data_IF_702155360860
#
_entry.id   IF_702155360860
#
_cell.length_a   1.000
_cell.length_b   1.000
_cell.length_c   1.000
_cell.angle_alpha   90.00
_cell.angle_beta   90.00
_cell.angle_gamma   90.00
#
_symmetry.space_group_name_H-M   'P 1'
#
loop_
_entity.id
_entity.type
_entity.pdbx_description
1 polymer ?
#
# COMPACT_ATOMS: atom_id res chain seq x y z
N UNK A 1 -20.11 -15.35 2.71
CA UNK A 1 -19.03 -14.12 2.50
C UNK A 1 -19.84 -13.17 2.38
N UNK A 2 -19.78 -11.79 2.97
CA UNK A 2 -20.44 -10.81 2.16
C UNK A 2 -19.60 -9.98 0.76
N UNK A 3 -20.77 -9.94 0.37
CA UNK A 3 -20.56 -9.59 -1.21
C UNK A 3 -19.43 -8.03 -1.48
N UNK A 4 -18.98 -8.11 -2.04
CA UNK A 4 -17.59 -7.10 -1.79
C UNK A 4 -17.96 -6.24 -2.77
N UNK A 5 -18.21 -4.93 -2.61
CA UNK A 5 -19.36 -3.58 -3.21
C UNK A 5 -18.05 -2.54 -3.44
N UNK A 6 -18.13 -2.38 -4.96
CA UNK A 6 -17.13 -1.49 -5.86
C UNK A 6 -18.01 -0.13 -6.56
N UNK A 7 -17.92 0.84 -5.79
CA UNK A 7 -18.32 2.19 -6.91
C UNK A 7 -17.34 2.27 -7.67
N UNK A 8 -17.61 2.38 -9.29
CA UNK A 8 -17.17 2.44 -9.86
C UNK A 8 -17.27 3.99 -10.91
N UNK A 9 -16.79 5.00 -10.64
CA UNK A 9 -17.01 6.39 -11.57
C UNK A 9 -16.53 6.50 -12.54
N UNK A 10 -16.46 6.30 -13.75
CA UNK A 10 -16.13 6.64 -15.19
C UNK A 10 -17.15 6.86 -16.27
N UNK A 11 -16.81 7.87 -17.14
CA UNK A 11 -17.88 9.14 -17.55
C UNK A 11 -17.72 8.00 -19.39
N UNK A 12 -16.80 7.33 -19.35
CA UNK A 12 -16.77 6.39 -20.88
C UNK A 12 -17.90 5.42 -20.73
N UNK A 13 -19.19 5.15 -21.00
CA UNK A 13 -20.18 4.02 -21.17
C UNK A 13 -19.31 2.76 -21.41
N UNK A 14 -18.36 2.76 -22.20
CA UNK A 14 -17.96 1.63 -22.86
C UNK A 14 -17.18 0.81 -22.50
N UNK A 15 -16.21 1.68 -21.55
CA UNK A 15 -15.09 1.47 -20.31
C UNK A 15 -15.25 1.19 -19.10
N UNK A 16 -17.08 1.61 -18.65
CA UNK A 16 -17.63 1.15 -17.44
C UNK A 16 -18.42 0.11 -17.39
N UNK A 17 -18.95 0.20 -18.21
CA UNK A 17 -19.80 -1.47 -18.98
C UNK A 17 -18.76 -2.43 -18.81
N UNK A 18 -17.65 -2.17 -19.71
CA UNK A 18 -16.44 -3.40 -19.60
C UNK A 18 -16.29 -3.79 -18.01
N UNK A 19 -15.44 -2.91 -17.50
CA UNK A 19 -15.34 -2.90 -16.40
C UNK A 19 -16.21 -3.43 -15.24
N UNK A 20 -17.68 -3.29 -14.96
CA UNK A 20 -18.76 -3.72 -14.45
C UNK A 20 -18.84 -5.05 -15.27
N UNK A 21 -18.69 -5.60 -16.00
CA UNK A 21 -19.20 -7.05 -16.45
C UNK A 21 -18.11 -8.20 -16.09
N UNK A 22 -16.29 -7.54 -16.19
CA UNK A 22 -15.39 -8.12 -15.80
C UNK A 22 -15.12 -8.56 -14.61
N UNK A 23 -15.57 -7.02 -13.62
CA UNK A 23 -15.47 -7.24 -11.96
C UNK A 23 -16.88 -7.95 -11.79
N UNK A 24 -17.90 -8.23 -12.30
CA UNK A 24 -19.18 -9.04 -11.31
C UNK A 24 -18.86 -10.10 -11.70
N UNK A 25 -18.03 -10.59 -13.06
CA UNK A 25 -17.42 -12.27 -13.05
C UNK A 25 -16.73 -12.86 -11.90
N UNK A 26 -16.04 -11.64 -11.52
CA UNK A 26 -15.06 -12.24 -10.68
C UNK A 26 -16.00 -11.98 -8.86
N UNK A 27 -17.12 -12.11 -8.83
CA UNK A 27 -18.15 -12.19 -7.66
C UNK A 27 -17.62 -10.52 -6.95
N UNK A 28 -17.43 -9.67 -7.75
CA UNK A 28 -17.91 -8.06 -7.27
C UNK A 28 -18.96 -7.77 -7.83
N UNK A 29 -19.97 -6.97 -6.73
CA UNK A 29 -21.15 -6.14 -6.85
C UNK A 29 -20.58 -4.57 -7.43
N UNK A 30 -20.73 -4.27 -8.26
CA UNK A 30 -20.26 -3.31 -8.87
C UNK A 30 -21.43 -1.69 -9.27
N UNK A 31 -21.61 -1.09 -8.56
CA UNK A 31 -22.31 0.18 -8.93
C UNK A 31 -21.62 1.41 -9.73
N UNK A 32 -22.36 1.37 -10.89
CA UNK A 32 -21.69 2.41 -11.98
C UNK A 32 -22.54 3.87 -11.36
N UNK A 33 -21.00 5.32 -11.36
CA UNK A 33 -21.56 6.46 -11.85
C UNK A 33 -20.86 7.24 -12.71
N UNK A 34 -21.60 7.53 -13.51
CA UNK A 34 -21.07 8.23 -15.34
C UNK A 34 -20.80 9.75 -14.87
N UNK A 35 -20.67 10.43 -13.64
CA UNK A 35 -20.09 11.42 -13.42
C UNK A 35 -19.70 11.61 -12.02
N UNK A 36 -18.72 12.78 -11.58
CA UNK A 36 -18.55 13.06 -10.10
C UNK A 36 -19.39 13.28 -8.81
N UNK A 37 -20.49 14.18 -9.97
CA UNK A 37 -21.25 14.33 -8.78
C UNK A 37 -22.58 13.37 -8.19
N UNK A 38 -22.75 12.33 -9.28
CA UNK A 38 -23.54 11.20 -9.00
C UNK A 38 -22.72 10.23 -8.39
N UNK A 39 -21.03 9.74 -8.51
CA UNK A 39 -20.44 9.04 -7.30
C UNK A 39 -20.25 9.85 -6.40
N UNK A 40 -20.00 11.15 -6.26
CA UNK A 40 -20.02 11.38 -4.72
C UNK A 40 -21.67 11.08 -4.11
N UNK A 41 -22.85 11.39 -4.21
CA UNK A 41 -23.96 10.67 -3.78
C UNK A 41 -24.03 9.58 -3.64
N UNK A 42 -23.65 9.03 -4.98
CA UNK A 42 -23.91 7.39 -4.46
C UNK A 42 -22.77 6.62 -2.78
N UNK A 43 -21.44 7.36 -2.88
CA UNK A 43 -20.30 7.19 -2.01
C UNK A 43 -21.23 7.71 -0.31
N UNK A 44 -22.11 9.08 -0.66
CA UNK A 44 -22.54 9.27 0.98
C UNK A 44 -24.14 8.48 1.30
N UNK A 45 -24.60 7.91 0.11
CA UNK A 45 -25.76 7.18 -0.01
C UNK A 45 -25.83 5.42 0.66
N UNK A 46 -24.19 4.80 -0.32
CA UNK A 46 -24.42 3.52 0.08
C UNK A 46 -22.83 3.40 1.03
N UNK A 47 -22.78 1.83 1.25
CA UNK A 47 -21.17 1.50 1.68
C UNK A 47 -20.63 0.96 0.80
N UNK A 48 -19.47 0.90 0.29
CA UNK A 48 -18.29 0.71 -0.48
C UNK A 48 -17.33 -0.13 0.50
N UNK A 49 -16.78 -0.74 -0.48
CA UNK A 49 -15.56 -1.58 -0.02
C UNK A 49 -14.33 -1.30 -0.74
N UNK A 50 -14.56 -0.42 -1.94
CA UNK A 50 -13.62 -0.09 -2.35
C UNK A 50 -13.89 0.90 -3.86
N UNK A 51 -13.10 2.11 -4.20
CA UNK A 51 -13.90 2.88 -5.22
C UNK A 51 -12.60 2.85 -6.48
N UNK A 52 -13.09 2.68 -7.60
CA UNK A 52 -12.39 2.98 -8.77
C UNK A 52 -12.98 4.45 -9.62
N UNK A 53 -12.30 5.23 -9.60
CA UNK A 53 -12.64 6.80 -10.08
C UNK A 53 -11.78 7.40 -10.96
N UNK A 54 -12.12 7.48 -12.31
CA UNK A 54 -11.28 8.35 -12.94
C UNK A 54 -11.13 9.79 -13.10
N UNK A 55 -9.79 10.30 -13.14
CA UNK A 55 -9.62 11.74 -12.83
C UNK A 55 -10.60 12.46 -13.97
N UNK A 56 -10.75 12.34 -15.39
CA UNK A 56 -11.43 12.91 -16.43
C UNK A 56 -12.96 12.71 -16.22
N UNK A 57 -13.50 13.41 -15.01
CA UNK A 57 -14.99 13.16 -14.94
C UNK A 57 -15.67 14.14 -15.09
N UNK A 58 -17.09 14.92 -15.52
CA UNK A 58 -18.14 15.52 -15.88
C UNK A 58 -18.20 16.38 -14.57
N UNK A 59 -18.51 17.42 -14.51
CA UNK A 59 -18.89 18.38 -12.77
C UNK A 59 -18.19 18.39 -11.89
N UNK A 60 -18.04 16.87 -11.13
CA UNK A 60 -16.46 16.56 -10.17
C UNK A 60 -15.59 16.15 -10.79
N UNK A 61 -14.36 16.73 -10.30
CA UNK A 61 -13.58 15.94 -11.10
C UNK A 61 -13.12 14.74 -10.60
N UNK A 62 -12.07 13.61 -10.56
CA UNK A 62 -11.77 12.50 -9.78
C UNK A 62 -10.79 13.29 -8.94
N UNK A 63 -10.28 13.69 -8.93
CA UNK A 63 -8.65 14.12 -7.59
C UNK A 63 -10.07 15.27 -6.52
N UNK A 64 -10.84 15.76 -7.02
CA UNK A 64 -12.15 16.88 -5.85
C UNK A 64 -13.04 15.55 -5.27
N UNK A 65 -13.23 14.46 -5.83
CA UNK A 65 -13.82 13.71 -5.34
C UNK A 65 -13.50 12.85 -4.64
N UNK A 66 -11.61 12.65 -4.94
CA UNK A 66 -11.00 11.34 -3.83
C UNK A 66 -11.23 12.66 -2.38
N UNK A 67 -10.61 13.73 -2.57
CA UNK A 67 -10.68 14.57 -1.52
C UNK A 67 -11.66 14.38 -0.93
N UNK A 68 -13.03 14.49 -1.52
CA UNK A 68 -14.14 14.89 -0.77
C UNK A 68 -14.73 13.03 0.09
N UNK A 69 -13.97 11.90 -0.54
CA UNK A 69 -14.52 10.71 -0.09
C UNK A 69 -13.18 10.50 1.24
N UNK A 70 -12.20 11.20 1.44
CA UNK A 70 -10.70 11.02 1.91
C UNK A 70 -11.11 12.23 3.28
N UNK A 71 -12.50 13.06 3.96
CA UNK A 71 -13.06 13.45 4.09
C UNK A 71 -13.89 12.51 5.23
N UNK A 72 -14.74 12.07 4.48
CA UNK A 72 -15.82 10.91 5.11
C UNK A 72 -14.63 9.27 5.67
N UNK A 73 -14.17 8.74 4.90
CA UNK A 73 -12.92 7.68 4.66
C UNK A 73 -11.32 7.98 4.98
N UNK A 74 -11.18 7.80 5.63
CA UNK A 74 -9.64 7.71 5.42
C UNK A 74 -8.98 6.29 4.56
N UNK A 75 -10.03 5.06 5.21
CA UNK A 75 -9.87 3.36 5.04
C UNK A 75 -10.29 3.13 3.58
N UNK A 76 -10.93 3.86 3.44
CA UNK A 76 -11.60 2.74 1.95
C UNK A 76 -10.66 3.20 0.91
N UNK A 77 -10.30 1.88 0.15
CA UNK A 77 -9.32 1.85 -0.98
C UNK A 77 -9.83 2.81 -2.67
N UNK A 78 -9.05 3.60 -2.46
CA UNK A 78 -9.48 4.49 -3.89
C UNK A 78 -8.62 3.64 -5.01
N UNK A 79 -8.66 3.56 -6.34
CA UNK A 79 -7.65 3.31 -7.33
C UNK A 79 -8.09 4.29 -8.30
N UNK A 80 -7.25 4.99 -8.65
CA UNK A 80 -7.65 5.90 -10.00
C UNK A 80 -7.41 5.56 -11.35
N UNK A 81 -7.94 5.56 -11.99
CA UNK A 81 -8.01 5.54 -13.33
C UNK A 81 -7.13 6.92 -14.64
N UNK A 82 -6.09 7.46 -14.66
CA UNK A 82 -5.36 8.40 -15.79
C UNK A 82 -5.26 7.65 -17.08
N UNK A 83 -5.43 8.75 -17.43
CA UNK A 83 -4.58 9.27 -19.40
C UNK A 83 -3.42 9.86 -19.05
N UNK A 84 -2.97 10.54 -17.65
CA UNK A 84 -1.84 11.17 -17.55
C UNK A 84 -0.38 10.67 -17.24
N UNK A 85 0.36 10.61 -17.89
CA UNK A 85 1.82 10.29 -17.83
C UNK A 85 2.87 11.13 -17.62
N UNK A 86 2.72 11.97 -16.90
CA UNK A 86 3.48 13.43 -16.21
C UNK A 86 3.58 13.09 -14.72
N UNK A 87 4.82 13.37 -14.45
CA UNK A 87 5.21 13.18 -12.34
C UNK A 87 4.48 14.50 -12.14
N UNK A 88 4.09 15.15 -12.65
CA UNK A 88 3.43 16.55 -11.82
C UNK A 88 1.88 15.91 -11.39
N UNK A 89 1.16 15.19 -12.42
CA UNK A 89 -0.23 14.76 -12.45
C UNK A 89 -0.02 13.41 -11.53
N UNK A 90 1.12 12.32 -11.22
CA UNK A 90 1.11 11.55 -10.07
C UNK A 90 1.21 12.00 -8.90
N UNK A 91 2.02 13.25 -8.62
CA UNK A 91 1.81 13.94 -7.41
C UNK A 91 0.93 14.57 -7.00
N UNK A 92 -0.10 15.19 -7.56
CA UNK A 92 -1.76 15.51 -7.62
C UNK A 92 -2.32 14.28 -7.26
N UNK A 93 -2.33 13.26 -7.50
CA UNK A 93 -2.95 12.65 -7.78
C UNK A 93 -2.47 11.96 -5.99
N UNK A 94 -1.69 11.53 -5.49
CA UNK A 94 -0.90 11.09 -4.49
C UNK A 94 -1.41 12.49 -3.36
N UNK A 95 -1.46 13.48 -3.62
CA UNK A 95 -1.94 14.59 -2.66
C UNK A 95 -3.32 14.88 -2.54
N UNK A 96 -4.24 14.04 -3.63
CA UNK A 96 -5.47 13.66 -3.31
C UNK A 96 -6.31 12.67 -2.44
N UNK A 97 -4.97 11.48 -1.69
CA UNK A 97 -4.92 10.95 -1.37
C UNK A 97 -5.40 9.29 -1.99
N UNK A 98 -5.74 9.00 -2.95
CA UNK A 98 -5.35 7.99 -3.47
C UNK A 98 -4.59 6.68 -3.52
N UNK A 99 -4.85 5.60 -2.96
CA UNK A 99 -4.01 4.64 -2.57
C UNK A 99 -3.31 3.55 -3.70
N UNK A 100 -3.86 3.85 -4.78
CA UNK A 100 -2.69 3.01 -6.16
C UNK A 100 -3.45 4.05 -7.21
N UNK A 101 -2.81 4.14 -8.77
CA UNK A 101 -2.71 4.50 -9.90
C UNK A 101 -2.71 3.75 -10.86
N UNK A 102 -3.63 3.50 -12.19
CA UNK A 102 -3.41 2.77 -13.26
C UNK A 102 -3.65 3.28 -14.45
N UNK A 103 -2.60 3.69 -15.26
CA UNK A 103 -2.82 4.52 -16.45
C UNK A 103 -3.28 3.84 -17.95
N UNK A 104 -4.09 4.70 -18.54
CA UNK A 104 -4.97 4.48 -19.76
C UNK A 104 -4.01 4.34 -20.61
N UNK A 105 -4.13 3.13 -21.51
CA UNK A 105 -4.69 2.25 -21.68
C UNK A 105 -4.39 1.03 -20.78
N UNK A 106 -5.01 0.21 -20.17
CA UNK A 106 -4.32 -1.04 -18.91
C UNK A 106 -4.87 -1.93 -19.51
N UNK A 107 -4.61 -3.24 -18.66
CA UNK A 107 -4.37 -4.38 -18.77
C UNK A 107 -5.77 -5.10 -17.36
N UNK A 108 -6.96 -5.40 -17.84
CA UNK A 108 -7.70 -5.62 -17.10
C UNK A 108 -7.40 -6.88 -15.74
N UNK A 109 -6.29 -7.60 -16.27
CA UNK A 109 -5.64 -8.58 -15.21
C UNK A 109 -5.17 -7.04 -14.11
N UNK A 110 -4.13 -6.47 -14.85
CA UNK A 110 -3.45 -5.69 -14.02
C UNK A 110 -4.08 -5.25 -12.68
N UNK A 111 -5.52 -4.15 -13.13
CA UNK A 111 -6.71 -3.80 -12.27
C UNK A 111 -7.04 -4.76 -11.11
N UNK A 112 -6.94 -6.28 -11.70
CA UNK A 112 -7.78 -7.02 -10.80
C UNK A 112 -7.02 -7.64 -9.66
N UNK A 113 -5.50 -7.12 -10.37
CA UNK A 113 -4.39 -7.67 -8.46
C UNK A 113 -4.32 -6.54 -7.94
N UNK A 114 -4.56 -5.24 -8.50
CA UNK A 114 -4.52 -3.89 -7.55
C UNK A 114 -5.60 -3.81 -6.25
N UNK A 115 -6.59 -3.88 -7.40
CA UNK A 115 -8.03 -4.70 -6.81
C UNK A 115 -7.58 -5.55 -5.16
N UNK A 116 -7.11 -6.57 -5.45
CA UNK A 116 -7.09 -7.78 -4.90
C UNK A 116 -5.65 -7.03 -3.62
N UNK A 117 -5.07 -6.60 -4.03
CA UNK A 117 -4.13 -6.22 -2.91
C UNK A 117 -4.71 -5.21 -2.36
N UNK A 118 -5.64 -3.76 -2.70
CA UNK A 118 -6.40 -2.96 -1.49
C UNK A 118 -7.24 -3.77 -1.27
N UNK A 119 -8.12 -4.75 -1.23
CA UNK A 119 -8.94 -5.46 -0.45
C UNK A 119 -8.64 -6.56 0.37
N UNK A 120 -7.31 -7.03 0.20
CA UNK A 120 -6.27 -7.83 1.73
C UNK A 120 -6.17 -7.37 2.49
N UNK A 121 -5.68 -5.84 2.61
CA UNK A 121 -5.20 -4.59 3.38
C UNK A 121 -6.73 -4.72 4.30
N UNK A 122 -7.45 -4.61 3.87
CA UNK A 122 -8.97 -4.12 4.34
C UNK A 122 -9.37 -5.52 4.94
N UNK A 123 -9.75 -6.71 4.83
CA UNK A 123 -10.25 -7.55 4.85
C UNK A 123 -9.52 -8.66 5.80
N UNK A 124 -8.33 -8.40 5.54
CA UNK A 124 -7.18 -8.70 6.64
C UNK A 124 -7.21 -7.82 8.22
N UNK A 125 -8.10 -7.23 8.30
CA UNK A 125 -8.32 -6.67 9.51
C UNK A 125 -9.09 -7.39 10.87
N UNK A 126 -9.40 -8.65 9.95
CA UNK A 126 -9.64 -9.75 11.15
C UNK A 126 -8.04 -10.26 11.64
N UNK A 127 -8.01 -10.22 13.03
CA UNK A 127 -6.51 -10.92 13.93
C UNK A 127 -5.96 -11.87 13.21
N UNK A 128 -5.32 -12.33 12.39
CA UNK A 128 -5.03 -13.79 12.34
C UNK A 128 -4.09 -13.07 10.69
N UNK A 129 -3.05 -12.36 11.07
CA UNK A 129 -1.63 -13.21 10.29
C UNK A 129 -0.92 -11.60 9.55
N UNK A 130 -0.75 -11.01 10.27
CA UNK A 130 -0.37 -9.17 9.37
C UNK A 130 0.82 -8.74 10.38
N UNK A 131 0.62 -9.86 12.32
CA UNK A 131 1.60 -9.24 12.59
C UNK A 131 3.07 -9.95 12.81
N UNK A 132 3.75 -9.17 12.31
CA UNK A 132 5.47 -10.09 12.36
C UNK A 132 5.58 -10.34 13.77
N UNK A 133 6.41 -10.97 14.42
CA UNK A 133 7.18 -10.94 15.31
C UNK A 133 8.41 -11.89 15.33
N UNK A 134 9.80 -11.21 16.11
CA UNK A 134 10.61 -11.63 16.41
C UNK A 134 11.19 -11.28 18.00
N UNK A 135 10.89 -12.07 18.87
CA UNK A 135 11.38 -11.69 20.33
C UNK A 135 10.26 -11.12 20.64
N UNK A 136 10.85 -10.02 21.21
CA UNK A 136 10.37 -8.76 22.30
C UNK A 136 9.47 -7.90 21.20
N UNK A 137 9.89 -7.78 19.58
CA UNK A 137 9.43 -6.69 18.39
C UNK A 137 8.41 -7.54 18.17
N UNK A 138 7.25 -6.29 18.11
CA UNK A 138 6.41 -6.69 17.05
C UNK A 138 5.78 -5.83 15.93
N UNK A 139 5.50 -6.10 15.25
CA UNK A 139 4.97 -4.78 13.75
C UNK A 139 4.08 -5.46 12.94
N UNK A 140 2.85 -4.62 13.33
CA UNK A 140 1.52 -4.54 12.53
C UNK A 140 1.64 -4.08 11.22
N UNK A 141 1.38 -4.78 9.83
CA UNK A 141 1.33 -4.46 9.01
C UNK A 141 0.21 -3.45 8.60
N UNK A 142 -0.59 -4.12 8.91
CA UNK A 142 -2.05 -2.72 8.52
C UNK A 142 -1.74 -1.36 9.24
N UNK A 143 -2.04 -1.28 10.54
CA UNK A 143 -1.94 -0.40 11.32
C UNK A 143 -0.70 0.42 11.59
N UNK A 144 0.49 -0.38 10.36
CA UNK A 144 1.71 0.24 10.18
C UNK A 144 2.45 0.52 11.94
N UNK A 145 1.78 0.04 12.81
CA UNK A 145 2.40 -0.06 14.34
C UNK A 145 4.14 -0.79 14.82
N UNK A 146 4.79 -0.18 15.20
CA UNK A 146 5.83 -1.09 15.86
C UNK A 146 5.69 -0.58 17.23
N UNK A 147 5.77 -2.13 17.88
CA UNK A 147 6.59 -1.81 19.25
C UNK A 147 7.34 -3.46 19.20
N UNK A 148 8.01 -2.48 20.63
CA UNK A 148 9.55 -3.50 20.95
C UNK A 148 9.28 -3.30 22.83
N UNK A 149 9.15 -4.73 23.03
CA UNK A 149 9.12 -4.80 24.51
C UNK A 149 7.86 -3.86 25.15
N UNK A 150 6.73 -3.89 24.06
CA UNK A 150 5.40 -3.34 24.60
C UNK A 150 5.55 -1.37 24.49
N UNK A 151 6.77 -0.87 23.93
CA UNK A 151 7.15 0.85 23.74
C UNK A 151 7.22 0.66 22.45
N UNK A 152 5.99 1.82 21.97
CA UNK A 152 5.73 2.12 20.57
C UNK A 152 7.07 2.41 20.17
N UNK A 153 7.49 2.56 18.81
CA UNK A 153 8.68 2.58 17.74
C UNK A 153 8.15 3.48 16.52
N UNK A 154 8.25 4.92 16.30
CA UNK A 154 7.81 5.51 15.15
C UNK A 154 9.06 5.34 14.50
N UNK A 155 8.60 4.86 13.22
CA UNK A 155 9.27 4.48 11.64
C UNK A 155 8.89 5.39 10.79
N UNK A 156 9.75 5.67 9.86
CA UNK A 156 9.47 6.57 8.33
C UNK A 156 8.78 5.34 7.58
N UNK A 157 8.62 5.18 6.29
CA UNK A 157 7.73 4.56 5.21
C UNK A 157 8.97 3.61 5.15
N UNK A 158 9.94 4.07 4.42
CA UNK A 158 11.14 3.42 4.26
C UNK A 158 12.20 2.42 5.60
N UNK A 159 12.41 2.91 6.78
CA UNK A 159 12.50 1.97 7.61
C UNK A 159 11.45 1.12 8.18
N UNK A 160 10.03 1.29 7.73
CA UNK A 160 9.29 0.15 7.97
C UNK A 160 9.12 -0.94 6.95
N UNK A 161 9.32 -0.56 5.91
CA UNK A 161 9.60 -1.50 4.83
C UNK A 161 11.18 -2.09 4.91
N UNK A 162 11.95 -1.86 5.29
CA UNK A 162 13.18 -2.09 5.31
C UNK A 162 13.08 -3.26 7.20
N UNK A 163 12.69 -2.80 7.77
CA UNK A 163 12.31 -3.62 9.03
C UNK A 163 11.61 -4.78 8.75
N UNK A 164 10.33 -4.43 8.13
CA UNK A 164 9.25 -5.20 7.37
C UNK A 164 10.47 -6.58 6.45
N UNK A 165 11.40 -6.26 5.29
CA UNK A 165 12.16 -7.23 4.40
C UNK A 165 12.80 -8.02 5.48
N UNK A 166 13.61 -7.51 6.67
CA UNK A 166 14.54 -8.18 7.52
C UNK A 166 13.97 -9.15 8.31
N UNK A 167 12.51 -8.89 8.86
CA UNK A 167 11.88 -9.84 9.33
C UNK A 167 10.92 -10.90 9.43
N UNK A 168 10.99 -10.79 7.38
CA UNK A 168 10.02 -11.67 6.54
C UNK A 168 11.64 -12.70 6.84
N UNK A 169 13.09 -11.97 6.36
CA UNK A 169 13.83 -12.87 6.04
C UNK A 169 14.95 -13.47 7.81
N UNK A 170 13.87 -13.44 8.68
CA UNK A 170 14.76 -13.29 9.86
C UNK A 170 15.38 -14.69 9.85
N UNK A 171 16.37 -15.41 10.23
CA UNK A 171 17.35 -16.19 10.66
C UNK A 171 18.48 -16.57 8.98
N UNK A 172 18.22 -15.17 8.26
CA UNK A 172 18.45 -15.74 6.89
C UNK A 172 19.53 -14.11 6.83
N UNK A 173 20.78 -14.50 5.83
CA UNK A 173 21.72 -13.18 5.89
C UNK A 173 21.07 -12.50 4.36
N UNK A 174 21.05 -11.65 4.55
CA UNK A 174 20.31 -10.83 3.26
C UNK A 174 21.74 -9.61 2.93
N UNK A 175 21.61 -9.74 1.20
CA UNK A 175 23.02 -8.30 1.17
C UNK A 175 22.35 -7.13 0.84
N UNK A 176 22.92 -6.91 0.51
CA UNK A 176 22.99 -5.28 0.35
C UNK A 176 22.45 -5.29 -0.92
N UNK A 177 22.83 -6.11 -2.12
CA UNK A 177 22.16 -5.72 -3.05
C UNK A 177 20.81 -6.06 -3.13
N UNK A 178 20.33 -7.35 -2.31
CA UNK A 178 19.32 -7.92 -2.20
C UNK A 178 18.05 -6.89 -1.54
N UNK A 179 18.82 -6.10 -0.05
CA UNK A 179 17.72 -5.18 0.30
C UNK A 179 17.14 -4.13 -0.92
N UNK A 180 18.81 -3.71 -1.74
CA UNK A 180 18.84 -2.39 -2.28
C UNK A 180 17.41 -2.57 -3.58
N UNK A 181 17.03 -4.04 -3.97
CA UNK A 181 16.26 -4.11 -4.79
C UNK A 181 14.74 -4.40 -4.30
N UNK A 182 14.88 -4.89 -3.09
CA UNK A 182 13.68 -5.18 -2.49
C UNK A 182 12.83 -4.07 -1.77
N UNK A 183 13.67 -3.65 -1.24
CA UNK A 183 12.84 -2.32 -0.69
C UNK A 183 13.10 -1.02 -0.94
N UNK A 184 14.07 -0.36 -2.31
CA UNK A 184 13.99 0.36 -3.16
C UNK A 184 13.79 0.61 -4.24
N UNK A 185 13.39 -0.59 -4.63
CA UNK A 185 13.85 -0.75 -6.60
C UNK A 185 14.00 -0.21 -6.96
N UNK A 186 15.97 -0.86 -6.86
CA UNK A 186 17.25 -0.39 -7.18
C UNK A 186 17.63 -1.48 -7.85
N UNK A 187 17.65 -1.57 -8.97
CA UNK A 187 18.66 -2.80 -9.86
C UNK A 187 20.41 -2.18 -10.33
N UNK A 188 20.43 -1.55 -9.89
CA UNK A 188 22.16 -1.17 -9.92
C UNK A 188 23.07 -0.72 -8.39
N UNK A 189 24.42 -1.43 -9.24
CA UNK A 189 25.35 -1.21 -7.58
C UNK A 189 25.45 -0.26 -7.50
N UNK A 190 24.91 0.41 -6.37
CA UNK A 190 24.57 1.17 -5.63
C UNK A 190 25.99 1.15 -4.80
N UNK A 191 27.16 2.05 -5.45
CA UNK A 191 28.09 2.49 -3.90
C UNK A 191 27.82 3.20 -2.96
N UNK A 192 26.79 3.50 -3.04
CA UNK A 192 26.00 4.46 -2.07
C UNK A 192 25.92 3.84 -0.44
N UNK A 193 26.22 4.41 0.52
CA UNK A 193 26.03 4.12 1.53
C UNK A 193 24.71 3.92 2.38
N UNK A 194 23.75 4.10 1.13
CA UNK A 194 22.66 3.97 1.72
C UNK A 194 21.74 3.14 2.59
N UNK A 195 21.98 2.37 1.96
CA UNK A 195 21.35 0.60 2.64
C UNK A 195 22.15 0.74 4.31
N UNK A 196 23.59 1.00 4.89
CA UNK A 196 24.39 1.19 5.67
C UNK A 196 23.18 2.41 6.76
N UNK A 197 23.27 3.20 6.33
CA UNK A 197 22.75 4.17 7.16
C UNK A 197 21.18 4.02 7.50
N UNK A 198 20.40 3.82 6.20
CA UNK A 198 19.11 2.96 7.20
C UNK A 198 19.26 2.04 7.84
N UNK A 199 19.60 1.25 7.75
CA UNK A 199 20.48 0.31 8.69
C UNK A 199 20.26 0.81 10.21
N UNK A 200 21.56 1.82 10.27
CA UNK A 200 21.67 2.43 11.16
C UNK A 200 20.89 3.27 12.01
N UNK A 201 19.47 3.85 11.13
CA UNK A 201 18.43 4.63 11.63
C UNK A 201 17.43 3.47 12.35
N UNK A 202 17.66 2.44 11.68
CA UNK A 202 16.19 0.96 12.20
C UNK A 202 17.03 0.89 13.21
N UNK A 203 18.41 0.31 13.51
CA UNK A 203 19.07 0.08 14.58
C UNK A 203 18.92 0.88 15.69
N UNK A 204 19.30 2.28 15.79
CA UNK A 204 19.10 3.20 16.63
C UNK A 204 17.15 3.53 17.30
N UNK A 205 16.39 3.36 16.49
CA UNK A 205 14.98 3.35 16.94
C UNK A 205 14.55 1.76 17.75
N UNK A 206 15.17 0.54 16.83
CA UNK A 206 14.96 -0.92 17.42
C UNK A 206 15.41 -1.09 18.50
N UNK A 207 16.86 -1.11 18.27
CA UNK A 207 17.77 -1.94 19.17
C UNK A 207 19.04 -1.03 20.53
N UNK A 208 18.86 0.28 20.13
CA UNK A 208 19.43 1.05 20.98
C UNK A 208 18.89 0.47 22.50
N UNK A 209 17.91 0.84 22.57
CA UNK A 209 17.61 0.78 24.15
C UNK A 209 17.71 -0.50 24.71
N UNK A 210 17.69 -1.45 24.11
CA UNK A 210 17.47 -2.69 24.60
C UNK A 210 18.95 -3.66 24.47
N UNK A 211 19.59 -4.94 25.01
CA UNK A 211 20.17 -5.28 25.31
C UNK A 211 20.84 -6.28 24.41
N UNK A 212 19.44 -6.98 24.03
CA UNK A 212 19.28 -7.95 22.46
C UNK A 212 19.41 -7.64 21.80
N UNK A 213 21.04 -6.86 20.44
CA UNK A 213 20.74 -6.54 19.21
C UNK A 213 19.98 -7.54 18.27
N UNK A 214 18.63 -7.60 17.84
CA UNK A 214 18.13 -8.38 16.71
C UNK A 214 19.05 -8.01 15.19
N UNK A 215 18.93 -7.36 14.81
CA UNK A 215 19.89 -7.10 13.71
C UNK A 215 21.44 -6.43 13.76
N UNK A 216 21.65 -7.55 12.97
CA UNK A 216 23.44 -8.17 13.19
C UNK A 216 24.16 -7.68 11.65
N UNK A 217 25.47 -7.38 12.22
CA UNK A 217 25.93 -7.37 10.84
C UNK A 217 26.59 -8.31 10.45
N UNK A 218 26.60 -9.27 9.43
CA UNK A 218 27.87 -10.18 9.02
C UNK A 218 28.53 -9.66 7.84
N UNK A 219 29.92 -9.87 8.12
CA UNK A 219 31.36 -8.62 7.56
C UNK A 219 31.14 -9.47 6.31
N UNK A 220 31.01 -8.51 5.28
CA UNK A 220 31.32 -9.03 3.77
C UNK A 220 30.22 -9.97 3.04
N UNK A 221 29.48 -10.21 4.21
CA UNK A 221 27.75 -10.52 3.45
C UNK A 221 26.71 -9.61 3.76
N UNK A 222 26.36 -8.63 4.43
CA UNK A 222 25.14 -8.21 4.62
C UNK A 222 24.82 -8.09 6.08
N UNK A 223 23.40 -8.23 6.28
CA UNK A 223 22.43 -8.58 7.46
C UNK A 223 21.81 -9.60 7.49
N UNK A 224 21.66 -9.86 9.09
CA UNK A 224 20.46 -10.63 9.90
C UNK A 224 20.01 -9.99 10.43
N UNK A 225 18.54 -10.60 11.09
CA UNK A 225 17.89 -10.79 11.60
C UNK A 225 17.73 -11.49 13.04
N UNK A 226 17.86 -11.49 13.73
CA UNK A 226 17.74 -12.89 14.43
C UNK A 226 17.32 -12.84 16.06
N UNK A 227 16.68 -13.54 16.45
CA UNK A 227 16.86 -13.90 18.19
C UNK A 227 18.11 -14.07 18.73
N UNK A 228 18.52 -13.47 19.77
CA UNK A 228 19.44 -14.36 20.75
C UNK A 228 18.97 -15.20 21.13
N UNK A 229 19.35 -16.39 21.23
CA UNK A 229 18.99 -17.60 22.14
C UNK A 229 19.15 -17.37 23.70
#
# INVERSE_FOLDING_TARGET
MEEIKILLVEDEKKIAESLKKGLGEQGYHVEVAYDGLIGKKLFETYPFDLIILDINLPGLNGYELCKEIRRHSERIPVVMLTALNTTADKIEGFDAGADDYIVKPFDFKELLVRIRALLKRIYHNIPTGNILKVADLTMNLDSKEVTRAEKPISLTAKEFQLLEYLIRNKNRVVSRADIAVNVWDIDFDTNTNVIDVYINYVRNKVDKQFNDKLIQTQVGMGYILKENP
#
